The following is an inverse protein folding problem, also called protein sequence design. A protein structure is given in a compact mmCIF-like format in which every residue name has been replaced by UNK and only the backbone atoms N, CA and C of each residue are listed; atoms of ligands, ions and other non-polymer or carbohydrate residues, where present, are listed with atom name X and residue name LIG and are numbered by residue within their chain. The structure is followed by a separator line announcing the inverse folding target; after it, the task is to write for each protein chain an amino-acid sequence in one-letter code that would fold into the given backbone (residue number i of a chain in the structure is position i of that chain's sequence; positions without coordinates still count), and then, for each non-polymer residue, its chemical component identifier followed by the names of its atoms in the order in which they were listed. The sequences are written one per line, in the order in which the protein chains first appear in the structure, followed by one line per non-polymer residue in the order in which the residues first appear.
data_IF_986452270997
#
_entry.id   IF_986452270997
#
_cell.length_a   1.000
_cell.length_b   1.000
_cell.length_c   1.000
_cell.angle_alpha   90.00
_cell.angle_beta   90.00
_cell.angle_gamma   90.00
#
_symmetry.space_group_name_H-M   'P 1'
#
loop_
_entity.id
_entity.type
_entity.pdbx_description
1 polymer ?
#
# COMPACT_ATOMS: atom_id res chain seq x y z
N UNK A 1 19.14 1.52 18.52
CA UNK A 1 18.16 2.39 19.35
C UNK A 1 19.01 4.17 18.97
N UNK A 2 17.98 5.14 18.83
CA UNK A 2 18.68 6.32 19.20
C UNK A 2 19.04 7.01 20.76
N UNK A 3 19.25 7.92 20.62
CA UNK A 3 19.32 8.45 22.02
C UNK A 3 17.97 8.86 22.78
N UNK A 4 16.94 9.01 22.21
CA UNK A 4 15.24 9.06 22.29
C UNK A 4 14.56 7.97 22.72
N UNK A 5 14.95 6.42 22.15
CA UNK A 5 14.36 4.97 22.61
C UNK A 5 13.38 4.59 21.25
N UNK A 6 14.13 5.35 20.54
CA UNK A 6 13.74 5.04 18.84
C UNK A 6 14.35 3.92 18.00
N UNK A 7 13.20 2.85 17.70
CA UNK A 7 14.19 1.66 16.56
C UNK A 7 13.52 1.91 15.41
N UNK A 8 14.38 1.55 13.84
CA UNK A 8 13.93 1.78 13.54
C UNK A 8 13.64 0.62 12.41
N UNK A 9 12.46 0.62 12.24
CA UNK A 9 11.60 -0.49 11.24
C UNK A 9 12.18 -0.32 9.75
N UNK A 10 13.15 -0.99 9.61
CA UNK A 10 13.67 -1.02 7.66
C UNK A 10 12.54 -1.81 7.19
N UNK A 11 12.06 -1.03 6.26
CA UNK A 11 10.96 -2.09 5.01
C UNK A 11 9.99 -1.14 4.76
N UNK A 12 9.09 -0.43 5.51
CA UNK A 12 7.94 0.36 5.52
C UNK A 12 8.00 1.28 4.11
N UNK A 13 7.02 1.48 3.33
CA UNK A 13 6.91 2.09 1.94
C UNK A 13 5.79 2.80 2.08
N UNK A 14 5.75 4.12 1.38
CA UNK A 14 4.71 5.05 0.92
C UNK A 14 3.62 4.45 -0.20
N UNK A 15 2.48 4.57 -0.19
CA UNK A 15 1.90 4.23 -1.52
C UNK A 15 2.50 5.46 -2.83
N UNK A 16 2.58 4.87 -3.79
CA UNK A 16 3.60 5.84 -4.47
C UNK A 16 2.44 6.55 -5.09
N UNK A 17 2.61 7.81 -5.95
CA UNK A 17 1.30 8.82 -6.53
C UNK A 17 1.53 8.19 -7.88
N UNK A 18 0.93 7.39 -8.47
CA UNK A 18 0.68 7.16 -9.78
C UNK A 18 0.44 8.32 -11.05
N UNK A 19 1.76 9.14 -11.49
CA UNK A 19 1.61 9.60 -12.33
C UNK A 19 1.94 9.32 -13.95
N UNK A 20 1.07 9.85 -14.25
CA UNK A 20 0.72 9.76 -15.98
C UNK A 20 1.46 10.89 -16.69
N UNK A 21 2.35 10.45 -17.01
CA UNK A 21 3.49 11.33 -18.28
C UNK A 21 2.91 10.68 -19.50
N UNK A 22 1.63 11.67 -20.44
CA UNK A 22 2.25 11.37 -21.94
C UNK A 22 3.12 11.52 -22.18
N UNK A 23 3.97 11.39 -23.68
CA UNK A 23 4.89 10.99 -24.11
C UNK A 23 4.41 11.59 -25.88
N UNK A 24 4.32 12.92 -25.91
CA UNK A 24 4.16 13.18 -27.52
C UNK A 24 5.43 13.24 -28.37
N UNK A 25 5.48 13.01 -29.14
CA UNK A 25 6.52 12.58 -29.76
C UNK A 25 7.46 13.12 -30.30
N UNK A 26 8.63 13.07 -30.85
CA UNK A 26 9.21 13.58 -32.13
C UNK A 26 11.00 12.43 -32.40
N UNK A 27 11.47 12.82 -33.48
CA UNK A 27 12.26 11.69 -33.96
C UNK A 27 13.43 12.04 -33.33
N UNK A 28 14.62 11.48 -32.04
CA UNK A 28 15.59 11.45 -31.72
C UNK A 28 16.89 10.44 -31.71
N UNK A 29 17.80 10.55 -32.17
CA UNK A 29 19.08 10.07 -32.39
C UNK A 29 19.40 9.08 -31.32
N UNK A 30 19.87 7.42 -31.70
CA UNK A 30 20.11 6.43 -30.82
C UNK A 30 20.76 6.84 -29.64
N UNK A 31 21.85 7.74 -29.60
CA UNK A 31 22.57 7.95 -28.41
C UNK A 31 21.82 8.91 -27.26
N UNK A 32 20.50 9.85 -27.54
CA UNK A 32 19.50 10.32 -26.87
C UNK A 32 18.48 9.61 -26.33
N UNK A 33 18.23 8.22 -27.41
CA UNK A 33 17.51 6.86 -26.54
C UNK A 33 18.05 6.49 -25.38
N UNK A 34 19.71 5.93 -25.46
CA UNK A 34 20.31 5.30 -24.28
C UNK A 34 20.53 6.27 -22.96
N UNK A 35 20.83 7.51 -23.34
CA UNK A 35 21.02 8.38 -22.46
C UNK A 35 19.31 8.44 -21.55
N UNK A 36 18.49 8.91 -22.37
CA UNK A 36 17.17 9.46 -21.63
C UNK A 36 16.47 7.74 -20.93
N UNK A 37 16.99 6.36 -21.19
CA UNK A 37 16.33 5.16 -20.58
C UNK A 37 17.57 5.16 -19.86
N UNK A 38 18.55 5.35 -19.74
CA UNK A 38 19.39 5.26 -18.35
C UNK A 38 18.95 6.27 -17.75
N UNK A 39 18.62 7.60 -17.49
CA UNK A 39 18.22 8.18 -16.66
C UNK A 39 16.59 8.27 -16.42
N UNK A 40 15.71 7.22 -16.80
CA UNK A 40 14.27 6.51 -16.47
C UNK A 40 14.60 5.51 -15.35
N UNK A 41 16.24 4.71 -15.87
CA UNK A 41 16.16 3.62 -14.99
C UNK A 41 17.30 4.14 -13.66
N UNK A 42 17.98 5.06 -13.75
CA UNK A 42 18.83 5.84 -12.15
C UNK A 42 17.57 6.11 -12.07
N UNK A 43 16.61 7.20 -12.86
CA UNK A 43 15.09 8.00 -11.65
C UNK A 43 14.52 6.69 -11.52
N UNK A 44 14.20 5.82 -12.10
CA UNK A 44 13.23 4.53 -11.09
C UNK A 44 14.05 3.84 -9.74
N UNK A 45 15.42 3.80 -10.40
CA UNK A 45 16.76 3.13 -9.13
C UNK A 45 16.28 4.10 -7.90
N UNK A 46 16.54 5.61 -7.88
CA UNK A 46 16.51 6.92 -7.15
C UNK A 46 15.42 6.84 -6.72
N UNK A 47 14.29 6.32 -7.50
CA UNK A 47 13.06 6.56 -6.94
C UNK A 47 12.09 4.99 -6.00
N UNK A 48 13.06 3.79 -6.12
CA UNK A 48 13.17 2.97 -5.37
C UNK A 48 13.77 3.01 -4.08
N UNK A 49 15.24 3.77 -3.90
CA UNK A 49 16.33 3.67 -3.25
C UNK A 49 16.19 4.99 -2.18
N UNK A 50 15.33 5.87 -2.66
CA UNK A 50 15.15 7.04 -1.54
C UNK A 50 13.52 6.67 -1.25
N UNK A 51 13.19 5.61 -1.37
CA UNK A 51 11.79 5.20 -0.40
C UNK A 51 12.21 4.31 0.71
N UNK A 52 13.80 4.42 1.24
CA UNK A 52 13.61 3.84 2.87
C UNK A 52 13.31 5.40 3.73
N UNK A 53 12.08 5.35 4.22
CA UNK A 53 11.01 5.74 5.29
C UNK A 53 11.82 5.13 6.36
N UNK A 54 12.58 6.00 7.30
CA UNK A 54 12.98 5.46 8.64
C UNK A 54 11.57 5.50 9.61
N UNK A 55 10.70 3.74 9.42
CA UNK A 55 9.62 3.71 10.44
C UNK A 55 10.57 3.93 12.36
N UNK A 56 10.44 5.07 12.77
CA UNK A 56 10.65 4.85 14.07
C UNK A 56 9.92 4.28 15.42
N UNK A 57 10.02 3.18 15.77
CA UNK A 57 9.05 2.65 16.98
C UNK A 57 9.72 3.41 18.28
N UNK A 58 8.91 3.23 18.94
CA UNK A 58 9.59 4.07 20.64
C UNK A 58 8.21 3.09 21.72
N UNK A 59 8.64 2.12 21.90
CA UNK A 59 8.12 1.07 22.82
C UNK A 59 7.37 1.47 24.26
N UNK A 60 8.66 2.22 24.87
CA UNK A 60 8.75 2.96 26.13
C UNK A 60 7.31 4.30 26.12
N UNK A 61 6.83 5.23 25.37
CA UNK A 61 6.28 5.89 24.73
C UNK A 61 5.18 5.46 24.10
N UNK A 62 5.50 4.31 23.96
CA UNK A 62 3.79 3.58 23.17
C UNK A 62 3.57 4.02 21.56
N UNK A 63 4.47 4.60 20.65
CA UNK A 63 4.43 5.21 20.00
C UNK A 63 5.11 5.01 18.41
N UNK A 64 4.54 5.33 17.47
CA UNK A 64 5.10 4.77 16.16
C UNK A 64 5.39 6.05 15.29
N UNK A 65 6.11 6.81 14.50
CA UNK A 65 6.83 8.02 14.00
C UNK A 65 6.72 7.45 12.42
N UNK A 66 6.37 7.76 11.89
CA UNK A 66 6.53 8.00 10.21
C UNK A 66 6.99 9.50 9.71
N UNK A 67 7.95 9.68 8.80
CA UNK A 67 8.46 11.39 8.67
C UNK A 67 8.47 12.16 9.72
N UNK A 68 7.49 13.38 9.91
CA UNK A 68 7.40 13.73 10.41
C UNK A 68 5.98 13.53 11.81
N UNK A 69 5.35 12.52 11.54
CA UNK A 69 4.00 12.25 11.90
C UNK A 69 4.09 11.29 13.11
N UNK A 70 3.69 11.53 14.26
CA UNK A 70 4.02 10.58 15.28
C UNK A 70 2.40 10.55 15.79
N UNK A 71 2.26 8.91 16.37
CA UNK A 71 0.59 8.60 16.88
C UNK A 71 1.15 7.50 17.82
N UNK A 72 -0.07 7.87 18.67
CA UNK A 72 0.36 6.43 19.47
C UNK A 72 0.34 4.71 19.26
N UNK A 73 0.11 3.69 19.60
CA UNK A 73 0.02 2.96 18.86
C UNK A 73 -1.34 2.06 19.17
N UNK A 74 -2.35 2.58 20.62
CA UNK A 74 -3.59 2.82 20.73
C UNK A 74 -4.61 3.50 19.91
N UNK A 75 -4.05 4.34 18.85
CA UNK A 75 -4.67 5.40 17.91
C UNK A 75 -4.60 4.46 16.22
N UNK A 76 -3.91 3.46 16.30
CA UNK A 76 -4.19 2.49 14.97
C UNK A 76 -5.52 1.76 15.27
N UNK A 77 -6.10 1.92 14.28
CA UNK A 77 -7.55 1.77 15.11
C UNK A 77 -7.83 0.63 13.76
N UNK A 78 -7.50 0.40 11.93
CA UNK A 78 -7.33 -0.23 11.35
C UNK A 78 -6.53 -0.41 10.77
N UNK A 79 -6.90 -1.98 10.20
CA UNK A 79 -5.93 -2.60 9.49
C UNK A 79 -6.39 -3.16 8.11
N UNK A 80 -5.56 -3.11 6.80
CA UNK A 80 -6.06 -4.41 5.70
C UNK A 80 -4.77 -5.28 5.52
N UNK A 81 -5.36 -5.86 4.80
CA UNK A 81 -4.05 -6.53 3.91
C UNK A 81 -4.38 -6.37 1.98
N UNK A 82 -3.47 -6.03 1.52
CA UNK A 82 -3.36 -5.31 0.29
C UNK A 82 -2.81 -6.67 -0.48
N UNK A 83 -2.92 -6.66 -1.69
CA UNK A 83 -2.38 -7.84 -2.83
C UNK A 83 -2.67 -7.30 -4.04
N UNK A 84 -1.33 -7.99 -4.18
CA UNK A 84 -0.88 -7.49 -5.44
C UNK A 84 -0.63 -8.57 -6.79
N UNK A 85 -1.20 -9.10 -7.60
CA UNK A 85 -0.54 -10.11 -8.44
C UNK A 85 -0.41 -10.17 -9.76
N UNK A 86 0.18 -8.85 -10.37
CA UNK A 86 0.98 -8.63 -11.18
C UNK A 86 2.11 -9.48 -11.25
N UNK A 87 1.99 -10.46 -11.82
CA UNK A 87 3.13 -11.34 -11.95
C UNK A 87 3.32 -12.50 -11.05
N UNK A 88 3.75 -12.55 -9.49
CA UNK A 88 4.05 -12.66 -8.79
C UNK A 88 3.01 -12.25 -7.72
N UNK A 89 2.63 -12.97 -6.25
CA UNK A 89 1.54 -12.60 -5.57
C UNK A 89 2.81 -11.56 -4.49
N UNK A 90 1.92 -10.17 -4.53
CA UNK A 90 2.69 -9.46 -3.49
C UNK A 90 1.90 -8.92 -2.11
N UNK A 91 2.09 -9.19 -1.14
CA UNK A 91 1.18 -8.64 0.16
C UNK A 91 2.16 -7.68 1.03
N UNK A 92 0.85 -6.71 1.35
CA UNK A 92 1.39 -5.46 1.89
C UNK A 92 0.18 -5.28 2.99
N UNK A 93 0.64 -4.92 4.67
CA UNK A 93 -0.08 -4.29 5.50
C UNK A 93 -0.25 -3.15 5.53
N UNK A 94 -1.40 -2.61 5.39
CA UNK A 94 -1.64 -1.08 5.28
C UNK A 94 -2.48 -1.13 6.89
N UNK A 95 -2.04 -0.47 7.77
CA UNK A 95 -2.53 -0.13 9.14
C UNK A 95 -2.20 1.29 9.04
N UNK A 96 -3.38 1.76 10.48
CA UNK A 96 -3.23 3.23 10.90
C UNK A 96 -4.51 3.67 11.54
N UNK A 97 -5.31 5.28 11.49
CA UNK A 97 -6.00 5.19 12.29
C UNK A 97 -7.30 5.54 10.78
N UNK A 98 -7.04 5.20 9.89
CA UNK A 98 -7.84 5.22 8.82
C UNK A 98 -8.11 6.34 7.62
N UNK A 99 -7.64 7.35 8.26
CA UNK A 99 -7.41 8.73 7.96
C UNK A 99 -6.42 9.23 7.28
N UNK A 100 -5.41 10.19 8.20
CA UNK A 100 -4.17 11.08 7.83
C UNK A 100 -2.93 10.21 8.07
N UNK A 101 -2.90 9.24 9.01
CA UNK A 101 -1.93 8.42 9.30
C UNK A 101 -2.07 7.28 8.84
N UNK A 102 -1.76 6.53 7.87
CA UNK A 102 -1.55 5.06 7.42
C UNK A 102 -0.27 4.96 6.75
N UNK A 103 0.64 3.56 7.20
CA UNK A 103 1.88 2.93 7.16
C UNK A 103 1.40 1.97 6.17
N UNK A 104 2.26 1.65 5.12
CA UNK A 104 2.13 0.57 4.24
C UNK A 104 3.70 -0.56 4.99
N UNK A 105 3.29 -1.76 5.09
CA UNK A 105 4.08 -2.87 5.21
C UNK A 105 4.52 -3.66 4.21
N UNK A 106 5.50 -4.06 3.02
CA UNK A 106 5.73 -5.14 2.37
C UNK A 106 5.86 -6.10 3.53
N UNK A 107 5.08 -7.20 3.64
CA UNK A 107 5.06 -8.45 4.22
C UNK A 107 6.32 -9.81 3.28
N UNK A 108 5.65 -9.80 2.00
CA UNK A 108 6.14 -10.80 1.06
C UNK A 108 6.15 -10.11 -0.50
N UNK A 109 7.26 -10.48 -1.22
CA UNK A 109 6.66 -10.04 -2.76
C UNK A 109 7.28 -11.68 -3.46
N UNK A 110 6.57 -12.40 -4.18
CA UNK A 110 6.66 -13.50 -4.38
C UNK A 110 6.46 -14.78 -3.54
N UNK A 111 8.11 -15.15 -3.55
CA UNK A 111 8.33 -16.50 -2.85
C UNK A 111 9.30 -15.31 -1.36
N UNK A 112 9.67 -14.47 -1.67
CA UNK A 112 10.66 -13.44 -0.80
C UNK A 112 9.69 -12.62 0.31
N UNK A 113 10.05 -13.13 1.40
CA UNK A 113 9.85 -11.99 2.60
C UNK A 113 10.75 -11.12 2.90
N UNK A 114 9.94 -9.81 2.80
CA UNK A 114 10.35 -8.27 2.35
C UNK A 114 11.23 -7.82 3.82
N UNK A 115 10.15 -8.06 4.94
CA UNK A 115 10.57 -7.64 6.15
C UNK A 115 11.89 -8.78 7.01
N UNK A 116 13.07 -8.02 7.71
CA UNK A 116 14.17 -9.06 8.55
C UNK A 116 12.99 -9.10 9.89
N UNK A 117 13.78 -10.67 10.06
CA UNK A 117 12.56 -11.21 11.48
C UNK A 117 12.70 -9.98 12.66
N UNK A 118 13.57 -9.35 12.72
CA UNK A 118 13.41 -8.69 13.89
C UNK A 118 12.77 -6.98 13.82
N UNK A 119 12.50 -6.98 12.55
CA UNK A 119 11.73 -6.08 12.36
C UNK A 119 10.30 -6.34 12.22
N UNK A 120 9.93 -7.76 12.35
CA UNK A 120 8.39 -8.57 11.92
C UNK A 120 8.27 -8.18 13.66
N UNK A 121 8.70 -9.19 14.23
CA UNK A 121 8.75 -8.93 15.70
C UNK A 121 8.43 -7.59 16.62
N UNK A 122 9.00 -6.50 16.37
CA UNK A 122 8.97 -5.50 16.88
C UNK A 122 7.74 -4.79 16.23
N UNK A 123 7.15 -5.08 14.86
CA UNK A 123 5.73 -4.45 14.56
C UNK A 123 4.77 -5.46 15.37
N UNK A 124 4.90 -6.81 15.55
CA UNK A 124 3.93 -7.24 15.84
C UNK A 124 3.29 -7.12 17.21
N UNK A 125 4.45 -6.46 18.22
CA UNK A 125 4.40 -5.88 19.24
C UNK A 125 3.45 -4.65 19.23
N UNK A 126 3.78 -3.81 18.32
CA UNK A 126 3.20 -2.40 17.91
C UNK A 126 1.58 -2.45 17.65
N UNK A 127 1.35 -4.21 16.80
CA UNK A 127 0.14 -4.03 16.25
C UNK A 127 -0.75 -4.73 17.60
N UNK A 128 0.05 -5.31 18.77
CA UNK A 128 -0.77 -6.14 19.71
C UNK A 128 -1.05 -4.89 20.73
N UNK A 129 -0.32 -3.59 20.60
CA UNK A 129 -0.58 -2.58 21.43
C UNK A 129 -1.77 -1.45 20.66
N UNK A 130 -2.01 -1.71 19.67
CA UNK A 130 -3.29 -1.53 18.67
C UNK A 130 -4.69 -1.48 19.72
N UNK A 131 -5.65 -0.64 19.26
CA UNK A 131 -6.87 -1.05 18.77
C UNK A 131 -7.20 -0.87 17.48
N UNK A 132 -6.83 -2.09 17.01
CA UNK A 132 -7.54 -2.18 15.61
C UNK A 132 -8.39 -3.33 15.43
N UNK A 133 -9.65 -2.88 15.09
CA UNK A 133 -10.98 -3.76 14.59
C UNK A 133 -11.42 -3.90 12.99
N UNK A 134 -12.05 -4.42 12.75
CA UNK A 134 -12.63 -3.93 11.44
C UNK A 134 -13.97 -3.01 11.50
N UNK A 135 -13.86 -1.93 10.62
CA UNK A 135 -14.78 -0.81 10.66
C UNK A 135 -16.16 -1.40 10.55
N UNK A 136 -16.89 -0.63 11.20
CA UNK A 136 -18.34 -1.02 11.46
C UNK A 136 -19.22 0.17 10.39
N UNK A 137 -19.57 -0.36 9.32
CA UNK A 137 -20.88 1.13 8.68
C UNK A 137 -21.58 1.43 9.51
N UNK A 138 -22.48 2.83 9.14
CA UNK A 138 -23.04 3.28 9.59
C UNK A 138 -24.71 2.63 9.03
N UNK A 139 -24.98 1.76 8.18
CA UNK A 139 -26.33 0.98 7.98
C UNK A 139 -26.03 -0.32 8.38
N UNK A 140 -24.61 -0.81 9.15
CA UNK A 140 -24.82 -2.04 9.62
C UNK A 140 -24.25 -1.76 11.24
N UNK A 141 -24.32 -1.17 11.97
CA UNK A 141 -24.07 -0.55 13.57
C UNK A 141 -23.55 -1.86 14.39
N UNK A 142 -24.11 -3.10 14.00
CA UNK A 142 -23.99 -4.69 14.48
C UNK A 142 -22.57 -5.75 14.05
N UNK A 143 -22.26 -4.92 13.20
CA UNK A 143 -20.91 -5.11 11.97
C UNK A 143 -21.22 -6.96 11.36
N UNK A 144 -22.72 -6.85 11.36
CA UNK A 144 -23.05 -8.34 10.96
C UNK A 144 -22.51 -8.66 9.69
N UNK A 145 -22.19 -7.53 8.96
CA UNK A 145 -21.90 -7.92 7.76
C UNK A 145 -20.43 -6.79 7.49
N UNK A 146 -19.58 -6.15 8.46
CA UNK A 146 -18.52 -5.87 8.26
C UNK A 146 -17.43 -6.96 7.77
N UNK A 147 -17.91 -8.09 7.15
CA UNK A 147 -16.54 -8.63 6.16
C UNK A 147 -16.62 -8.72 5.09
N UNK A 148 -18.38 -8.31 4.74
CA UNK A 148 -18.78 -8.37 3.68
C UNK A 148 -18.72 -6.69 3.02
N UNK A 149 -18.78 -6.11 4.10
CA UNK A 149 -18.62 -3.89 4.06
C UNK A 149 -16.94 -4.03 3.57
N UNK A 150 -16.36 -4.43 4.22
CA UNK A 150 -14.62 -4.46 4.44
C UNK A 150 -13.83 -5.76 3.93
N UNK A 151 -13.90 -6.17 2.76
CA UNK A 151 -13.24 -7.33 2.51
C UNK A 151 -11.99 -7.25 2.87
N UNK A 152 -11.37 -6.61 2.41
CA UNK A 152 -9.69 -6.42 2.97
C UNK A 152 -8.79 -5.80 4.03
N UNK A 153 -10.39 -5.78 5.23
CA UNK A 153 -9.99 -5.34 6.36
C UNK A 153 -9.67 -6.47 7.15
N UNK A 154 -8.68 -6.70 8.39
CA UNK A 154 -8.70 -7.72 8.56
C UNK A 154 -8.41 -7.66 10.45
N UNK A 155 -8.62 -8.34 11.13
CA UNK A 155 -8.66 -7.97 12.82
C UNK A 155 -6.93 -7.75 13.51
N UNK A 156 -6.58 -7.49 14.19
CA UNK A 156 -5.56 -7.37 15.07
C UNK A 156 -4.80 -8.66 15.56
N UNK A 157 -5.52 -9.62 15.60
CA UNK A 157 -4.59 -10.40 15.59
C UNK A 157 -4.31 -11.34 14.51
N UNK A 158 -4.91 -11.14 13.09
CA UNK A 158 -4.87 -11.88 11.85
C UNK A 158 -3.59 -10.29 11.32
N UNK A 159 -3.81 -9.21 11.60
CA UNK A 159 -2.62 -8.68 11.58
C UNK A 159 -1.18 -8.80 12.02
N UNK A 160 -1.46 -9.36 13.37
CA UNK A 160 -0.27 -9.63 13.66
C UNK A 160 0.42 -10.91 13.16
N UNK A 161 -0.40 -12.08 13.02
CA UNK A 161 -0.28 -13.62 12.50
C UNK A 161 0.07 -13.09 10.87
N UNK A 162 0.25 -12.38 9.84
CA UNK A 162 0.34 -12.03 9.06
C UNK A 162 2.00 -11.70 8.62
N UNK A 163 2.05 -10.64 9.81
CA UNK A 163 3.25 -10.29 10.02
C UNK A 163 4.34 -11.13 10.84
N UNK A 164 4.19 -12.08 11.34
CA UNK A 164 4.75 -13.04 11.58
C UNK A 164 5.23 -14.12 10.87
N UNK A 165 4.19 -14.32 10.06
CA UNK A 165 4.16 -15.84 9.21
C UNK A 165 3.00 -15.09 8.16
N UNK A 166 3.52 -14.61 7.29
CA UNK A 166 3.32 -13.75 6.01
C UNK A 166 2.56 -15.30 5.53
N UNK A 167 1.28 -15.62 4.78
CA UNK A 167 1.10 -16.78 3.62
C UNK A 167 1.59 -16.94 2.55
N UNK A 168 1.99 -18.18 2.09
CA UNK A 168 2.72 -18.25 0.58
C UNK A 168 1.90 -17.88 -0.79
N UNK A 169 2.73 -18.05 -1.54
CA UNK A 169 1.24 -18.12 -2.97
C UNK A 169 1.26 -19.15 -2.84
N UNK A 170 -0.65 -18.56 -3.25
CA UNK A 170 -1.24 -20.55 -3.22
C UNK A 170 -2.33 -20.84 -1.95
N UNK A 171 -1.38 -19.99 -0.91
CA UNK A 171 -2.36 -19.99 0.61
C UNK A 171 -3.33 -19.23 0.48
N UNK A 172 -4.28 -19.77 1.45
CA UNK A 172 -5.77 -19.03 1.83
C UNK A 172 -5.03 -17.50 2.64
N UNK A 173 -6.10 -16.65 1.99
CA UNK A 173 -5.66 -15.26 2.76
C UNK A 173 -7.15 -14.85 3.97
N UNK A 174 -6.62 -14.77 4.75
CA UNK A 174 -7.52 -14.20 5.97
C UNK A 174 -8.54 -12.60 5.39
N UNK A 175 -8.82 -13.05 4.49
CA UNK A 175 -9.92 -12.04 3.58
C UNK A 175 -10.84 -12.03 2.96
N UNK A 176 -11.89 -11.76 2.12
CA UNK A 176 -12.57 -12.42 1.60
C UNK A 176 -12.59 -12.46 -0.09
N UNK A 177 -11.47 -11.54 -0.13
CA UNK A 177 -11.53 -11.35 -1.56
C UNK A 177 -10.97 -13.04 -2.32
N UNK A 178 -12.49 -12.60 -3.20
CA UNK A 178 -12.87 -13.87 -3.98
C UNK A 178 -11.58 -13.88 -5.39
N UNK A 179 -10.91 -15.26 -5.17
CA UNK A 179 -10.14 -15.55 -6.26
C UNK A 179 -10.53 -15.27 -7.90
N UNK A 180 -11.72 -14.95 -7.92
CA UNK A 180 -12.43 -14.75 -9.25
C UNK A 180 -13.42 -13.66 -9.35
N UNK A 181 -12.68 -12.67 -8.89
CA UNK A 181 -13.32 -10.80 -9.12
C UNK A 181 -12.53 -10.28 -10.44
N UNK A 182 -11.71 -11.17 -11.32
CA UNK A 182 -11.28 -10.68 -12.40
C UNK A 182 -13.02 -10.11 -13.90
N UNK A 183 -13.90 -10.33 -13.82
CA UNK A 183 -14.69 -9.16 -14.56
C UNK A 183 -14.96 -7.58 -14.00
N UNK A 184 -14.73 -7.16 -12.75
CA UNK A 184 -15.28 -5.84 -12.18
C UNK A 184 -13.57 -5.06 -12.80
N UNK A 185 -12.21 -5.54 -12.65
CA UNK A 185 -11.31 -4.86 -13.16
C UNK A 185 -11.23 -4.44 -14.88
N UNK A 186 -12.12 -5.09 -15.66
CA UNK A 186 -12.59 -5.14 -17.06
C UNK A 186 -13.25 -3.79 -16.99
N UNK A 187 -14.47 -3.51 -16.19
CA UNK A 187 -15.19 -2.35 -16.33
C UNK A 187 -15.13 -1.01 -15.84
N UNK A 188 -13.72 -1.02 -15.18
CA UNK A 188 -12.98 0.42 -14.38
C UNK A 188 -12.17 1.06 -15.81
N UNK A 189 -11.69 -0.14 -16.71
CA UNK A 189 -10.93 0.36 -17.86
C UNK A 189 -12.16 1.00 -19.47
N UNK A 190 -13.30 0.85 -19.20
CA UNK A 190 -14.44 1.46 -20.05
C UNK A 190 -15.81 2.55 -19.85
N UNK A 191 -15.41 2.15 -18.49
CA UNK A 191 -16.05 4.25 -17.76
C UNK A 191 -15.04 5.06 -18.38
N UNK A 192 -13.57 4.98 -17.75
CA UNK A 192 -13.13 6.47 -18.31
C UNK A 192 -12.98 6.54 -19.50
N UNK A 193 -13.21 5.73 -20.89
CA UNK A 193 -13.10 5.66 -22.33
C UNK A 193 -14.65 6.81 -22.62
N UNK A 194 -15.70 6.37 -21.94
CA UNK A 194 -16.98 7.11 -22.51
C UNK A 194 -17.07 8.21 -21.89
N UNK A 195 -16.02 8.99 -20.79
CA UNK A 195 -16.09 10.25 -20.30
C UNK A 195 -14.92 11.32 -21.54
N UNK A 196 -14.04 10.68 -21.38
CA UNK A 196 -13.25 11.37 -21.81
C UNK A 196 -13.67 11.81 -23.89
N UNK A 197 -14.24 10.57 -24.03
CA UNK A 197 -14.53 10.79 -25.57
C UNK A 197 -16.04 11.89 -26.12
N UNK A 198 -16.99 12.63 -24.60
CA UNK A 198 -17.42 13.55 -24.54
C UNK A 198 -17.02 15.05 -24.93
N UNK A 199 -15.38 15.27 -24.21
CA UNK A 199 -14.96 16.45 -23.74
C UNK A 199 -14.14 16.67 -25.16
N UNK A 200 -13.48 15.80 -25.72
CA UNK A 200 -12.73 16.31 -27.18
C UNK A 200 -13.97 16.76 -28.26
N UNK A 201 -14.88 15.88 -28.36
CA UNK A 201 -16.04 16.42 -29.39
C UNK A 201 -16.39 17.87 -29.44
N UNK A 202 -16.31 18.79 -28.49
CA UNK A 202 -17.06 20.29 -28.01
C UNK A 202 -15.47 21.03 -28.30
N UNK A 203 -14.27 20.88 -28.59
CA UNK A 203 -13.45 21.62 -28.74
C UNK A 203 -13.07 21.65 -30.57
N UNK A 204 -13.63 20.59 -31.16
CA UNK A 204 -13.35 19.95 -32.63
C UNK A 204 -14.15 21.10 -33.35
N UNK A 205 -15.32 22.28 -32.97
CA UNK A 205 -16.69 22.83 -33.38
C UNK A 205 -16.38 24.47 -33.70
N UNK A 206 -15.60 24.48 -33.19
CA UNK A 206 -15.11 26.66 -33.23
C UNK A 206 -13.57 26.76 -33.38
N UNK A 207 -13.16 26.42 -34.13
CA UNK A 207 -11.67 27.06 -34.64
C UNK A 207 -12.17 28.44 -34.95
N UNK A 208 -11.62 29.46 -34.24
CA UNK A 208 -11.78 30.71 -34.05
C UNK A 208 -10.41 30.90 -34.92
#
# INVERSE_FOLDING_TARGET
MDAQGWVHLEGARKPAPIFSSFIAGELFDFGQILLSLALVIVGLFISTAMTVTVVGVNLDSGRIRYGRKSIAFAEITVASLQVAELGQRSLSLKFGNGERFNLVMPLRDGERIVAIAEARKLLAQVLAASSIQIPTDKYDPKGKFARFNFPTNVTREQAIQLVLAPPAPGEPLPISVTEDDTPLRALAGRSARRVILRHLNRVARHPS
#
